data_IF_106302698293
#
_entry.id   IF_106302698293
#
_cell.length_a   1.000
_cell.length_b   1.000
_cell.length_c   1.000
_cell.angle_alpha   90.00
_cell.angle_beta   90.00
_cell.angle_gamma   90.00
#
_symmetry.space_group_name_H-M   'P 1'
#
loop_
_entity.id
_entity.type
_entity.pdbx_description
1 polymer ?
#
# COMPACT_ATOMS: atom_id res chain seq x y z
N UNK A 1 36.51 45.40 -20.07
CA UNK A 1 36.76 44.97 -19.15
C UNK A 1 36.32 43.60 -19.42
N UNK A 2 36.46 42.46 -19.18
CA UNK A 2 36.57 40.81 -19.75
C UNK A 2 35.26 40.49 -18.07
N UNK A 3 34.19 40.20 -18.39
CA UNK A 3 33.16 39.27 -17.63
C UNK A 3 33.53 38.48 -16.70
N UNK A 4 33.41 38.92 -15.36
CA UNK A 4 33.53 37.90 -14.04
C UNK A 4 32.09 36.84 -14.10
N UNK A 5 32.51 35.66 -13.53
CA UNK A 5 31.88 34.78 -13.59
C UNK A 5 30.63 34.93 -12.72
N UNK A 6 30.53 35.79 -12.15
CA UNK A 6 29.40 36.09 -10.69
C UNK A 6 28.69 36.79 -12.17
N UNK A 7 29.04 37.68 -13.07
CA UNK A 7 28.31 38.81 -13.61
C UNK A 7 27.77 37.59 -15.25
N UNK A 8 27.96 36.45 -15.26
CA UNK A 8 27.75 35.69 -16.10
C UNK A 8 25.74 35.70 -15.97
N UNK A 9 24.91 35.92 -16.64
CA UNK A 9 23.62 35.58 -16.66
C UNK A 9 22.89 35.00 -17.92
N UNK A 10 23.32 34.73 -18.92
CA UNK A 10 22.85 34.26 -19.94
C UNK A 10 24.29 33.14 -20.65
N UNK A 11 23.16 32.03 -21.00
CA UNK A 11 24.13 31.23 -22.07
C UNK A 11 23.09 30.43 -23.43
N UNK A 12 23.92 30.21 -24.34
CA UNK A 12 23.40 29.24 -25.50
C UNK A 12 24.40 28.04 -25.60
N UNK A 13 22.93 26.85 -26.05
CA UNK A 13 23.48 25.65 -25.70
C UNK A 13 23.20 25.08 -27.05
N UNK A 14 23.27 23.91 -27.33
CA UNK A 14 22.81 23.55 -28.15
C UNK A 14 20.99 22.57 -27.58
N UNK A 15 19.87 22.80 -28.72
CA UNK A 15 18.41 22.33 -27.70
C UNK A 15 18.51 21.06 -27.37
N UNK A 16 19.04 20.07 -27.55
CA UNK A 16 19.03 18.66 -26.95
C UNK A 16 19.96 18.40 -25.87
N UNK A 17 20.98 19.60 -25.30
CA UNK A 17 21.13 19.62 -24.15
C UNK A 17 20.33 20.37 -23.12
N UNK A 18 19.37 21.10 -23.57
CA UNK A 18 18.60 21.58 -22.88
C UNK A 18 18.42 21.35 -21.62
N UNK A 19 18.29 19.55 -21.70
CA UNK A 19 17.95 18.92 -20.51
C UNK A 19 18.71 18.87 -19.07
N UNK A 20 20.17 19.32 -19.44
CA UNK A 20 20.94 19.42 -18.23
C UNK A 20 20.64 20.48 -17.35
N UNK A 21 19.79 21.10 -17.50
CA UNK A 21 19.18 22.12 -16.81
C UNK A 21 17.73 21.49 -16.18
N UNK A 22 17.38 20.82 -16.16
CA UNK A 22 15.93 19.63 -16.11
C UNK A 22 15.29 19.80 -14.39
N UNK A 23 16.59 19.70 -13.44
CA UNK A 23 16.31 20.01 -12.02
C UNK A 23 15.92 21.05 -11.38
N UNK A 24 16.50 22.43 -12.52
CA UNK A 24 15.93 23.23 -12.09
C UNK A 24 14.84 23.78 -12.45
N UNK A 25 14.35 22.84 -13.09
CA UNK A 25 12.82 23.71 -14.05
C UNK A 25 11.78 24.22 -12.94
N UNK A 26 11.60 24.18 -11.76
CA UNK A 26 11.19 24.69 -10.78
C UNK A 26 11.76 26.55 -10.57
N UNK A 27 12.93 26.83 -11.29
CA UNK A 27 13.17 27.98 -11.02
C UNK A 27 12.45 29.32 -11.85
N UNK A 28 11.59 29.79 -11.57
CA UNK A 28 10.52 30.79 -12.07
C UNK A 28 11.33 31.57 -13.00
N UNK A 29 12.89 32.16 -12.25
CA UNK A 29 13.88 33.62 -12.84
C UNK A 29 14.44 32.79 -13.96
N UNK A 30 14.90 31.76 -14.13
CA UNK A 30 14.97 30.56 -16.01
C UNK A 30 14.42 30.71 -16.64
N UNK A 31 14.89 31.54 -17.47
CA UNK A 31 13.89 31.83 -18.67
C UNK A 31 15.20 31.53 -19.88
N UNK A 32 14.39 30.67 -21.19
CA UNK A 32 14.43 30.17 -22.03
C UNK A 32 14.09 30.78 -23.41
N UNK A 33 14.60 30.79 -24.42
CA UNK A 33 14.30 30.64 -25.78
C UNK A 33 14.41 30.07 -26.72
N UNK A 34 14.15 29.50 -27.73
CA UNK A 34 14.62 28.69 -28.44
C UNK A 34 14.49 29.03 -30.16
N UNK A 35 15.66 29.51 -30.39
CA UNK A 35 16.01 29.47 -31.59
C UNK A 35 16.67 28.11 -32.58
N UNK A 36 15.77 27.80 -33.52
CA UNK A 36 16.66 26.68 -34.61
C UNK A 36 17.30 25.57 -33.49
N UNK A 37 18.71 25.43 -33.77
CA UNK A 37 18.95 24.52 -33.00
C UNK A 37 19.55 24.71 -31.60
N UNK A 38 19.67 25.82 -31.37
CA UNK A 38 20.63 26.29 -30.13
C UNK A 38 19.22 27.23 -29.15
N UNK A 39 19.32 26.95 -27.73
CA UNK A 39 18.66 27.20 -26.57
C UNK A 39 19.44 28.39 -26.08
N UNK A 40 18.46 29.40 -25.90
CA UNK A 40 18.93 30.69 -25.46
C UNK A 40 18.74 30.28 -23.61
N UNK A 41 19.25 30.41 -22.79
CA UNK A 41 18.79 30.50 -21.49
C UNK A 41 19.26 31.53 -20.37
N UNK A 42 18.49 32.25 -19.95
CA UNK A 42 18.90 33.72 -18.70
C UNK A 42 18.33 33.38 -17.38
N UNK A 43 19.30 33.71 -16.58
CA UNK A 43 18.73 33.30 -15.09
C UNK A 43 19.10 35.09 -14.31
N UNK A 44 18.90 35.09 -13.16
CA UNK A 44 19.63 36.12 -12.50
C UNK A 44 20.97 35.73 -12.57
N UNK A 45 22.10 36.80 -12.38
CA UNK A 45 23.71 37.24 -12.25
C UNK A 45 23.60 36.40 -11.22
N UNK A 46 24.67 35.54 -10.64
CA UNK A 46 25.05 34.75 -9.36
C UNK A 46 24.70 33.54 -8.56
N UNK A 47 23.50 33.28 -10.01
CA UNK A 47 23.19 31.78 -9.94
C UNK A 47 24.24 30.55 -9.68
N UNK A 48 24.36 30.09 -8.86
CA UNK A 48 25.46 29.09 -9.05
C UNK A 48 25.15 28.11 -9.26
N UNK A 49 24.32 27.29 -9.55
CA UNK A 49 23.59 26.33 -10.01
C UNK A 49 22.90 25.83 -11.27
N UNK A 50 22.75 27.34 -11.75
CA UNK A 50 22.77 26.78 -13.24
C UNK A 50 24.18 26.70 -14.47
N UNK A 51 25.10 27.66 -13.71
CA UNK A 51 26.63 27.78 -14.06
C UNK A 51 26.99 26.40 -13.46
N UNK A 52 26.65 25.36 -12.35
CA UNK A 52 27.35 24.26 -12.18
C UNK A 52 26.41 23.12 -13.02
N UNK A 53 25.88 23.25 -13.85
CA UNK A 53 25.02 22.68 -14.71
C UNK A 53 25.33 22.59 -16.42
N UNK A 54 25.27 24.19 -16.40
CA UNK A 54 26.31 24.36 -17.97
C UNK A 54 27.44 24.08 -18.35
N UNK A 55 28.71 24.57 -17.24
CA UNK A 55 30.18 24.02 -17.61
C UNK A 55 30.55 23.09 -17.56
N UNK A 56 29.69 21.72 -17.28
CA UNK A 56 30.52 20.47 -18.52
C UNK A 56 29.62 20.42 -19.88
N UNK A 57 28.88 21.36 -20.62
CA UNK A 57 28.55 20.92 -21.69
C UNK A 57 29.52 21.95 -22.57
N UNK A 58 30.07 21.28 -23.08
CA UNK A 58 30.74 21.59 -24.48
C UNK A 58 30.85 22.64 -25.24
N UNK A 59 29.71 22.63 -25.80
CA UNK A 59 29.87 23.98 -26.68
C UNK A 59 28.62 24.99 -26.24
N UNK A 60 28.79 25.35 -24.68
CA UNK A 60 27.86 25.89 -23.55
C UNK A 60 28.54 27.27 -24.54
N UNK A 61 27.73 28.13 -25.51
CA UNK A 61 28.32 29.83 -24.73
C UNK A 61 27.93 30.87 -23.50
N UNK A 62 28.71 31.34 -22.72
CA UNK A 62 28.78 31.86 -21.39
C UNK A 62 28.65 33.58 -21.60
N UNK A 63 27.58 34.47 -21.56
CA UNK A 63 27.41 35.84 -21.99
C UNK A 63 26.91 36.84 -20.20
N UNK A 64 27.19 37.76 -20.06
CA UNK A 64 27.30 38.63 -19.08
C UNK A 64 26.82 40.43 -19.61
N UNK A 65 25.68 40.86 -19.21
CA UNK A 65 25.65 41.84 -19.23
C UNK A 65 25.77 43.08 -18.93
N UNK A 66 26.75 44.13 -19.63
CA UNK A 66 27.49 45.16 -19.13
C UNK A 66 27.23 46.69 -19.16
N UNK A 67 26.61 47.90 -18.69
CA UNK A 67 26.26 48.75 -19.41
C UNK A 67 25.38 49.11 -20.24
N UNK A 68 24.42 47.69 -20.77
CA UNK A 68 23.82 47.47 -21.69
C UNK A 68 24.31 47.01 -23.24
N UNK A 69 25.11 46.36 -22.90
CA UNK A 69 26.60 45.30 -24.06
C UNK A 69 26.50 44.19 -23.46
N UNK A 70 26.47 43.02 -24.02
CA UNK A 70 26.97 42.10 -23.64
C UNK A 70 28.48 41.39 -24.81
N UNK A 71 28.76 40.48 -23.65
CA UNK A 71 30.01 39.95 -23.60
C UNK A 71 29.88 38.95 -23.46
N UNK A 72 30.57 37.82 -24.07
CA UNK A 72 30.89 36.67 -24.06
C UNK A 72 32.01 36.11 -23.06
N UNK A 73 32.27 35.25 -22.34
CA UNK A 73 33.43 35.06 -21.55
C UNK A 73 34.26 34.83 -22.15
N UNK A 74 35.40 35.31 -21.48
CA UNK A 74 36.96 35.42 -22.59
C UNK A 74 37.23 35.90 -23.45
N UNK A 75 36.13 36.98 -23.74
CA UNK A 75 36.23 38.18 -24.77
C UNK A 75 36.21 39.26 -23.98
N UNK A 76 36.60 40.35 -24.91
CA UNK A 76 37.11 42.15 -24.57
C UNK A 76 35.89 42.81 -25.09
N UNK A 77 35.62 42.00 -26.34
CA UNK A 77 34.35 42.94 -27.14
C UNK A 77 33.38 42.07 -27.09
N UNK A 78 32.19 43.71 -27.19
CA UNK A 78 31.04 43.58 -27.45
C UNK A 78 30.61 42.39 -28.24
N UNK A 79 29.60 41.22 -28.32
CA UNK A 79 28.54 40.44 -28.89
C UNK A 79 27.08 40.82 -29.28
N UNK A 80 26.99 41.05 -30.62
CA UNK A 80 25.53 41.32 -31.09
C UNK A 80 24.78 40.15 -31.52
N UNK A 81 24.75 39.07 -31.10
CA UNK A 81 24.57 37.54 -31.71
C UNK A 81 23.87 36.79 -30.66
N UNK A 82 22.81 37.80 -29.44
CA UNK A 82 22.03 37.34 -28.79
C UNK A 82 20.20 37.89 -29.41
N UNK A 83 19.46 37.16 -29.50
CA UNK A 83 18.24 37.36 -29.83
C UNK A 83 17.66 38.23 -28.82
N UNK A 84 17.33 39.65 -30.16
CA UNK A 84 16.96 40.96 -29.52
C UNK A 84 15.21 40.58 -28.82
N UNK A 85 14.50 39.90 -29.47
CA UNK A 85 13.11 39.07 -28.60
C UNK A 85 13.37 38.18 -27.59
N UNK A 86 14.38 38.09 -27.13
CA UNK A 86 14.62 37.15 -25.73
C UNK A 86 14.07 37.74 -24.98
N UNK A 87 13.90 38.76 -24.13
CA UNK A 87 12.69 39.67 -23.38
C UNK A 87 11.55 39.30 -23.35
N UNK A 88 10.77 39.45 -24.75
CA UNK A 88 9.23 39.46 -25.26
C UNK A 88 9.15 37.69 -25.23
N UNK A 89 10.02 37.21 -25.79
CA UNK A 89 9.46 35.55 -26.58
C UNK A 89 9.64 34.43 -25.85
N UNK A 90 10.45 34.66 -24.41
CA UNK A 90 11.36 33.84 -23.31
C UNK A 90 10.26 32.88 -22.77
N UNK A 91 10.24 32.19 -22.45
CA UNK A 91 9.34 31.04 -21.53
C UNK A 91 9.86 30.63 -20.13
N UNK A 92 9.54 30.27 -19.00
CA UNK A 92 9.88 29.54 -18.10
C UNK A 92 10.55 28.42 -18.95
N UNK A 93 11.50 27.76 -18.04
CA UNK A 93 12.12 26.70 -18.13
C UNK A 93 11.54 25.40 -18.22
N UNK A 94 10.61 25.16 -17.38
CA UNK A 94 9.65 24.27 -17.19
C UNK A 94 8.55 23.80 -18.43
N UNK A 95 8.31 25.21 -19.26
CA UNK A 95 7.80 25.06 -20.45
C UNK A 95 8.65 24.91 -21.60
N UNK A 96 10.06 25.13 -21.35
CA UNK A 96 10.69 24.55 -22.65
C UNK A 96 11.00 23.18 -22.31
N UNK A 97 10.83 22.50 -21.08
CA UNK A 97 11.43 21.26 -21.16
C UNK A 97 10.34 19.97 -21.51
N UNK A 98 10.15 19.46 -22.21
CA UNK A 98 8.95 18.92 -22.00
C UNK A 98 9.48 17.40 -21.88
N UNK A 99 8.83 16.52 -21.01
CA UNK A 99 9.04 14.68 -20.40
C UNK A 99 9.41 13.80 -21.76
N UNK A 100 10.56 13.29 -21.92
CA UNK A 100 10.52 12.47 -22.89
C UNK A 100 9.00 11.63 -22.73
N UNK A 101 8.89 11.33 -24.04
CA UNK A 101 7.88 10.18 -24.08
C UNK A 101 7.38 9.10 -23.21
N UNK A 102 6.56 8.69 -21.95
CA UNK A 102 6.79 7.63 -21.74
C UNK A 102 6.39 6.59 -22.43
N UNK A 103 7.13 5.48 -22.91
CA UNK A 103 6.52 4.17 -23.17
C UNK A 103 5.85 3.27 -22.81
N UNK A 104 4.66 2.87 -22.77
CA UNK A 104 4.08 2.30 -22.14
C UNK A 104 4.23 0.71 -22.53
N UNK A 105 5.44 0.18 -22.01
CA UNK A 105 5.43 -0.89 -21.98
C UNK A 105 4.39 -2.26 -20.88
N UNK A 106 3.58 -2.74 -22.03
CA UNK A 106 2.21 -3.98 -21.24
C UNK A 106 3.24 -4.98 -20.71
N UNK A 107 2.82 -5.13 -19.20
CA UNK A 107 3.15 -6.13 -18.54
C UNK A 107 2.72 -7.24 -19.57
N UNK A 108 3.49 -8.61 -19.75
CA UNK A 108 3.62 -9.71 -19.92
C UNK A 108 2.46 -10.46 -18.92
N UNK A 109 0.78 -11.00 -19.64
CA UNK A 109 -0.13 -11.48 -19.44
C UNK A 109 0.97 -12.40 -19.14
N UNK A 110 0.90 -12.97 -17.25
CA UNK A 110 1.36 -13.93 -16.58
C UNK A 110 -0.40 -14.44 -15.69
N UNK A 111 -0.85 -15.90 -16.06
CA UNK A 111 -2.23 -16.56 -15.55
C UNK A 111 -1.79 -16.16 -14.00
N UNK A 112 -2.76 -15.65 -12.76
CA UNK A 112 -2.41 -15.50 -12.11
C UNK A 112 -2.21 -16.84 -11.19
N UNK A 113 -1.35 -17.87 -10.66
CA UNK A 113 -1.47 -18.74 -9.79
C UNK A 113 -2.07 -18.53 -8.72
N UNK A 114 -2.82 -19.39 -8.49
CA UNK A 114 -3.53 -19.67 -6.91
C UNK A 114 -2.65 -19.92 -5.36
N UNK A 115 -3.07 -18.73 -4.86
CA UNK A 115 -1.91 -18.85 -3.47
C UNK A 115 -2.72 -20.19 -3.10
N UNK A 116 -1.82 -20.63 -1.78
CA UNK A 116 -2.76 -21.83 -0.93
C UNK A 116 -3.14 -21.06 0.21
N UNK A 117 -4.23 -21.52 0.67
CA UNK A 117 -4.58 -21.06 2.26
C UNK A 117 -4.24 -21.60 3.20
N UNK A 118 -3.50 -21.36 4.11
CA UNK A 118 -3.21 -22.85 5.36
C UNK A 118 -3.44 -22.27 6.89
N UNK A 119 -3.26 -23.04 7.35
CA UNK A 119 -3.48 -23.01 8.61
C UNK A 119 -1.72 -23.17 8.77
N UNK A 120 -1.15 -22.16 9.67
CA UNK A 120 0.30 -22.58 10.44
C UNK A 120 0.41 -21.76 11.62
N UNK A 121 1.05 -22.74 12.53
CA UNK A 121 1.54 -22.33 13.78
C UNK A 121 1.94 -21.30 14.07
N UNK A 122 1.29 -20.47 15.32
CA UNK A 122 1.31 -19.49 15.90
C UNK A 122 1.59 -19.26 17.41
N UNK A 123 2.19 -18.60 17.80
CA UNK A 123 2.65 -18.14 19.24
C UNK A 123 2.15 -17.11 20.08
N UNK A 124 1.07 -16.40 18.92
CA UNK A 124 0.59 -15.38 19.23
C UNK A 124 -0.75 -15.36 20.42
N UNK A 125 -0.93 -15.11 21.39
CA UNK A 125 -1.86 -14.90 23.11
C UNK A 125 -2.52 -14.58 22.48
N UNK A 126 -4.36 -15.17 21.84
CA UNK A 126 -5.08 -14.79 21.69
C UNK A 126 -6.72 -15.12 22.88
N UNK A 127 -7.68 -14.33 22.98
CA UNK A 127 -8.44 -14.67 23.66
C UNK A 127 -9.49 -15.75 22.79
N UNK A 128 -10.28 -16.95 23.26
CA UNK A 128 -10.62 -17.95 22.94
C UNK A 128 -12.17 -17.15 23.03
N UNK A 129 -12.87 -16.90 21.91
CA UNK A 129 -14.21 -16.42 21.33
C UNK A 129 -15.48 -18.04 20.85
N UNK A 130 -14.58 -19.18 20.78
CA UNK A 130 -15.37 -20.27 20.59
C UNK A 130 -14.71 -21.55 21.10
N UNK A 131 -15.71 -22.52 21.35
CA UNK A 131 -15.11 -23.81 22.20
C UNK A 131 -16.02 -24.83 21.48
N UNK A 132 -14.85 -25.83 20.62
CA UNK A 132 -15.95 -27.10 20.47
C UNK A 132 -15.22 -28.30 21.18
N UNK A 133 -16.60 -29.08 21.45
CA UNK A 133 -16.15 -29.84 22.27
C UNK A 133 -17.62 -31.39 22.26
N UNK A 134 -17.26 -32.22 22.91
CA UNK A 134 -18.11 -33.49 22.83
C UNK A 134 -18.85 -33.46 23.39
N UNK A 135 -20.56 -33.62 23.29
CA UNK A 135 -21.21 -33.41 23.46
C UNK A 135 -21.91 -34.19 25.04
N UNK A 136 -21.47 -35.21 25.92
CA UNK A 136 -21.02 -35.51 26.66
C UNK A 136 -20.35 -35.35 27.82
N UNK A 137 -19.17 -34.81 27.42
CA UNK A 137 -18.37 -33.40 28.36
C UNK A 137 -19.09 -32.47 28.71
N UNK A 138 -19.51 -31.53 27.56
CA UNK A 138 -20.49 -30.36 27.70
C UNK A 138 -21.85 -30.96 28.75
N UNK A 139 -22.47 -32.16 28.85
CA UNK A 139 -23.66 -32.88 29.59
C UNK A 139 -22.80 -32.80 31.26
N UNK A 140 -21.58 -33.26 31.52
CA UNK A 140 -20.77 -33.82 32.54
C UNK A 140 -20.43 -31.66 32.77
N UNK A 141 -19.96 -31.18 32.45
CA UNK A 141 -19.57 -29.98 33.25
C UNK A 141 -20.87 -29.40 33.30
N UNK A 142 -21.85 -29.74 32.82
CA UNK A 142 -23.51 -28.81 32.56
C UNK A 142 -24.09 -28.98 33.85
N UNK A 143 -24.00 -29.88 34.29
CA UNK A 143 -24.15 -30.78 35.65
C UNK A 143 -23.50 -30.47 36.83
N UNK A 144 -22.54 -29.61 37.09
CA UNK A 144 -21.53 -29.12 37.98
C UNK A 144 -21.86 -27.39 38.38
N UNK A 145 -22.67 -27.38 36.98
CA UNK A 145 -22.50 -25.37 37.28
C UNK A 145 -24.24 -25.04 37.61
N UNK A 146 -23.95 -23.73 38.11
CA UNK A 146 -25.08 -23.31 38.14
C UNK A 146 -25.88 -22.23 36.57
N UNK A 147 -27.08 -22.09 36.62
CA UNK A 147 -27.63 -22.13 35.06
C UNK A 147 -27.61 -20.40 34.74
N UNK A 148 -26.85 -19.74 35.59
CA UNK A 148 -26.21 -18.32 35.21
C UNK A 148 -25.37 -18.49 34.24
N UNK A 149 -23.85 -19.61 34.36
CA UNK A 149 -23.32 -19.59 33.94
C UNK A 149 -23.35 -20.28 32.06
N UNK A 150 -24.84 -20.56 31.76
CA UNK A 150 -25.47 -21.16 30.71
C UNK A 150 -25.86 -19.93 29.71
N UNK A 151 -26.31 -18.74 30.63
CA UNK A 151 -26.48 -17.63 29.90
C UNK A 151 -25.86 -16.51 28.81
N UNK A 152 -24.86 -16.48 29.03
CA UNK A 152 -23.68 -15.90 27.99
C UNK A 152 -23.42 -16.71 26.78
N UNK A 153 -24.18 -18.27 26.69
CA UNK A 153 -23.87 -19.04 25.74
C UNK A 153 -24.62 -19.19 24.84
N UNK A 154 -24.40 -19.70 23.63
CA UNK A 154 -25.36 -20.25 22.40
C UNK A 154 -24.25 -21.42 21.96
N UNK A 155 -24.98 -22.18 21.52
CA UNK A 155 -24.74 -23.67 21.42
C UNK A 155 -25.23 -23.72 19.52
N UNK A 156 -24.59 -24.49 18.99
CA UNK A 156 -24.53 -25.57 17.61
C UNK A 156 -24.37 -26.80 18.19
N UNK A 157 -25.25 -27.82 17.95
CA UNK A 157 -25.25 -29.11 17.93
C UNK A 157 -25.36 -30.25 16.86
N UNK A 158 -24.24 -30.76 16.08
CA UNK A 158 -24.68 -31.65 15.29
C UNK A 158 -23.98 -33.03 16.09
N UNK A 159 -24.80 -34.27 15.78
CA UNK A 159 -23.98 -35.49 16.25
C UNK A 159 -23.53 -34.98 17.91
N UNK A 160 -22.59 -36.04 18.04
CA UNK A 160 -21.91 -35.94 19.38
C UNK A 160 -20.99 -34.32 19.30
N UNK A 161 -20.84 -33.62 18.64
CA UNK A 161 -20.00 -32.55 18.58
C UNK A 161 -21.10 -31.37 18.61
N UNK A 162 -20.61 -30.18 19.84
CA UNK A 162 -20.96 -29.16 20.35
C UNK A 162 -20.10 -27.70 19.86
N UNK A 163 -20.44 -27.09 19.34
CA UNK A 163 -19.57 -25.98 18.81
C UNK A 163 -20.78 -24.71 19.94
N UNK A 164 -19.82 -23.55 21.01
CA UNK A 164 -19.83 -23.04 21.84
C UNK A 164 -19.40 -21.70 20.97
N UNK A 165 -19.99 -20.62 21.22
CA UNK A 165 -20.24 -19.29 20.94
C UNK A 165 -20.45 -18.51 22.41
N UNK A 166 -19.35 -17.22 23.10
CA UNK A 166 -19.93 -16.67 23.85
C UNK A 166 -18.70 -16.90 24.98
N UNK A 167 -19.08 -15.56 26.42
CA UNK A 167 -17.83 -15.44 27.50
C UNK A 167 -18.29 -15.43 28.06
N UNK A 168 -17.94 -16.28 29.76
CA UNK A 168 -16.69 -16.79 29.75
C UNK A 168 -16.87 -18.85 29.10
N UNK A 169 -15.93 -19.10 28.48
CA UNK A 169 -16.01 -20.52 27.70
C UNK A 169 -15.78 -21.58 28.96
N UNK A 170 -16.57 -22.24 29.08
CA UNK A 170 -16.13 -23.40 29.93
C UNK A 170 -14.71 -24.10 29.83
N UNK A 171 -14.56 -24.75 30.98
CA UNK A 171 -13.05 -25.35 31.39
C UNK A 171 -13.58 -26.77 30.81
N UNK A 172 -13.67 -27.42 29.59
CA UNK A 172 -13.79 -28.69 28.76
C UNK A 172 -13.17 -29.32 28.64
N UNK A 173 -12.23 -30.63 29.62
CA UNK A 173 -10.94 -31.17 28.84
C UNK A 173 -11.48 -32.03 27.63
N UNK A 174 -10.46 -31.91 25.85
CA UNK A 174 -10.17 -32.28 25.14
C UNK A 174 -10.87 -31.20 24.27
N UNK A 175 -11.43 -30.02 24.43
CA UNK A 175 -11.93 -28.99 23.82
C UNK A 175 -11.00 -28.51 23.33
N UNK A 176 -11.31 -28.32 21.78
CA UNK A 176 -10.53 -26.98 20.77
C UNK A 176 -11.35 -26.00 20.95
N UNK A 177 -10.10 -24.98 21.22
CA UNK A 177 -10.65 -23.27 21.15
C UNK A 177 -10.05 -22.87 20.22
N UNK A 178 -11.09 -21.69 20.03
CA UNK A 178 -10.86 -21.18 19.23
C UNK A 178 -11.18 -19.40 19.09
N UNK A 179 -10.19 -18.70 18.18
CA UNK A 179 -10.78 -17.39 18.18
C UNK A 179 -11.25 -16.48 17.13
N UNK A 180 -11.53 -15.42 17.12
CA UNK A 180 -11.92 -14.97 16.25
C UNK A 180 -13.57 -14.23 16.21
N UNK A 181 -14.35 -13.94 14.90
CA UNK A 181 -15.96 -13.13 15.39
C UNK A 181 -16.96 -14.02 14.30
N UNK A 182 -16.71 -13.98 12.79
CA UNK A 182 -17.04 -14.45 12.06
C UNK A 182 -16.40 -15.56 10.82
N UNK A 183 -14.60 -15.49 11.62
CA UNK A 183 -13.55 -16.65 11.11
C UNK A 183 -13.31 -17.36 12.33
N UNK A 184 -13.61 -18.44 12.78
CA UNK A 184 -13.77 -18.86 14.24
C UNK A 184 -11.87 -19.73 13.85
N UNK A 185 -10.67 -19.74 14.20
CA UNK A 185 -9.25 -20.12 14.06
C UNK A 185 -8.91 -21.11 14.95
N UNK A 186 -8.67 -22.00 15.16
CA UNK A 186 -7.85 -22.91 16.68
C UNK A 186 -6.79 -22.09 17.13
N UNK A 187 -6.84 -22.22 18.34
CA UNK A 187 -5.91 -21.12 19.36
C UNK A 187 -4.46 -22.05 18.88
N UNK A 188 -3.33 -21.22 18.96
CA UNK A 188 -1.88 -21.61 18.79
C UNK A 188 -1.77 -22.28 16.80
N UNK A 189 -3.19 -21.32 16.31
CA UNK A 189 -2.79 -21.21 14.75
C UNK A 189 -2.76 -20.19 14.32
N UNK A 190 -2.79 -19.10 12.93
CA UNK A 190 -2.83 -18.41 12.53
C UNK A 190 -3.00 -18.43 10.96
N UNK A 191 -3.72 -17.97 9.64
CA UNK A 191 -3.94 -17.97 8.08
C UNK A 191 -2.55 -17.43 7.71
N UNK A 192 -2.44 -18.56 6.95
CA UNK A 192 -1.33 -18.17 6.00
C UNK A 192 -1.35 -18.53 4.32
N UNK A 193 -1.57 -17.22 3.77
CA UNK A 193 -0.97 -15.86 4.29
C UNK A 193 -2.00 -15.14 4.94
N UNK A 194 -1.75 -14.33 5.82
CA UNK A 194 -2.18 -13.23 7.06
C UNK A 194 -3.34 -12.75 5.88
N UNK A 195 -4.31 -13.35 5.59
CA UNK A 195 -5.22 -12.67 4.83
C UNK A 195 -6.64 -12.50 5.95
N UNK A 196 -7.04 -11.49 5.55
CA UNK A 196 -8.25 -10.74 6.43
C UNK A 196 -9.08 -11.63 6.62
N UNK A 197 -10.30 -11.47 7.51
CA UNK A 197 -11.21 -12.27 7.55
C UNK A 197 -12.40 -12.27 6.32
N UNK A 198 -12.47 -10.39 5.63
CA UNK A 198 -13.05 -10.35 5.22
C UNK A 198 -12.64 -10.85 3.20
N UNK A 199 -11.48 -11.03 3.35
CA UNK A 199 -10.97 -11.68 2.13
C UNK A 199 -10.97 -12.99 2.30
N UNK A 200 -10.50 -14.02 3.27
CA UNK A 200 -11.11 -15.57 2.65
C UNK A 200 -12.74 -15.30 2.87
N UNK A 201 -13.60 -14.66 3.59
CA UNK A 201 -15.04 -14.59 3.06
C UNK A 201 -15.25 -14.70 1.68
N UNK A 202 -15.21 -13.85 1.18
CA UNK A 202 -14.72 -13.10 -0.28
C UNK A 202 -14.60 -14.26 -0.97
N UNK A 203 -13.56 -14.77 -1.09
CA UNK A 203 -12.68 -16.04 -1.57
C UNK A 203 -13.41 -17.15 -2.09
N UNK A 204 -13.75 -17.34 -0.23
CA UNK A 204 -15.02 -19.29 -0.44
C UNK A 204 -16.19 -18.33 -0.64
N UNK A 205 -17.07 -17.08 -0.96
CA UNK A 205 -18.19 -17.19 -1.70
C UNK A 205 -18.64 -17.29 -0.44
N UNK A 206 -18.43 -16.84 0.88
CA UNK A 206 -19.56 -16.66 2.16
C UNK A 206 -20.46 -15.87 2.44
N UNK A 207 -21.76 -16.27 2.90
CA UNK A 207 -23.16 -15.16 2.83
C UNK A 207 -22.55 -14.00 4.33
N UNK A 208 -22.96 -13.20 4.25
CA UNK A 208 -22.52 -12.21 4.92
C UNK A 208 -22.79 -12.76 7.11
N UNK A 209 -24.01 -13.27 7.24
CA UNK A 209 -24.07 -13.95 8.57
C UNK A 209 -23.37 -15.56 9.07
N UNK A 210 -22.92 -16.02 7.49
CA UNK A 210 -22.53 -17.60 8.01
C UNK A 210 -20.75 -17.35 8.83
N UNK A 211 -20.72 -18.51 9.31
CA UNK A 211 -19.44 -18.62 10.89
C UNK A 211 -18.91 -19.85 10.11
N UNK A 212 -17.56 -19.43 9.84
CA UNK A 212 -16.63 -20.08 9.05
C UNK A 212 -15.47 -20.48 10.04
N UNK A 213 -15.57 -21.94 10.51
CA UNK A 213 -14.74 -22.61 11.08
C UNK A 213 -13.11 -23.36 10.32
N UNK A 214 -12.01 -22.90 10.37
CA UNK A 214 -10.63 -23.47 10.48
C UNK A 214 -10.34 -24.59 11.37
N UNK A 215 -10.48 -25.54 10.18
CA UNK A 215 -9.47 -26.79 11.23
C UNK A 215 -8.16 -27.39 10.56
N UNK A 216 -7.14 -27.44 11.03
CA UNK A 216 -6.34 -28.39 10.08
C UNK A 216 -6.43 -29.32 8.81
N UNK A 217 -7.53 -29.52 8.97
CA UNK A 217 -7.95 -30.86 7.70
C UNK A 217 -8.94 -29.80 6.72
N UNK A 218 -8.81 -28.73 6.78
CA UNK A 218 -10.06 -28.11 5.89
C UNK A 218 -10.68 -26.86 6.61
N UNK A 219 -11.96 -27.00 6.21
CA UNK A 219 -12.97 -25.98 7.48
C UNK A 219 -14.30 -26.31 6.78
N UNK A 220 -15.28 -25.75 8.01
CA UNK A 220 -16.59 -26.09 8.14
C UNK A 220 -17.34 -24.59 8.11
N UNK A 221 -18.36 -24.76 7.73
CA UNK A 221 -19.37 -23.21 7.53
C UNK A 221 -20.45 -23.77 8.33
N UNK A 222 -21.02 -23.09 9.48
CA UNK A 222 -21.94 -23.32 10.51
C UNK A 222 -23.54 -21.86 10.09
N UNK A 223 -24.38 -22.32 9.73
CA UNK A 223 -25.02 -21.25 9.58
C UNK A 223 -25.55 -20.55 11.21
N UNK A 224 -25.88 -19.20 11.00
CA UNK A 224 -26.07 -18.69 12.53
C UNK A 224 -26.76 -19.00 13.20
N UNK A 225 -28.26 -19.51 11.97
CA UNK A 225 -29.56 -19.83 12.83
C UNK A 225 -29.57 -20.79 14.05
N UNK A 226 -28.26 -21.76 13.75
CA UNK A 226 -28.04 -23.31 14.34
C UNK A 226 -27.70 -23.23 15.59
N UNK A 227 -27.59 -22.09 16.29
CA UNK A 227 -27.07 -21.21 17.55
C UNK A 227 -28.05 -20.73 18.06
N UNK A 228 -28.34 -21.84 19.48
CA UNK A 228 -29.76 -21.31 20.37
C UNK A 228 -28.74 -21.09 21.75
N UNK A 229 -29.31 -20.09 22.35
CA UNK A 229 -29.37 -20.18 23.77
C UNK A 229 -29.17 -21.18 24.55
N UNK A 230 -27.87 -21.83 24.81
CA UNK A 230 -27.92 -22.76 26.18
C UNK A 230 -28.39 -23.08 27.36
N UNK A 231 -28.97 -24.18 27.18
CA UNK A 231 -30.03 -24.55 28.58
C UNK A 231 -29.53 -25.73 28.62
N UNK A 232 -29.65 -26.48 30.13
CA UNK A 232 -29.52 -27.89 30.37
C UNK A 232 -30.44 -28.85 29.81
N UNK A 233 -31.65 -27.77 29.89
CA UNK A 233 -32.97 -28.76 28.67
C UNK A 233 -32.49 -29.23 27.72
N UNK A 234 -31.98 -28.45 27.09
CA UNK A 234 -31.51 -28.67 25.45
C UNK A 234 -30.54 -29.48 25.52
N UNK A 235 -29.49 -29.65 26.65
CA UNK A 235 -28.10 -30.40 26.29
C UNK A 235 -28.77 -31.96 26.56
N UNK A 236 -29.82 -32.02 27.96
CA UNK A 236 -30.56 -33.72 28.11
C UNK A 236 -31.03 -33.73 26.95
N UNK A 237 -32.01 -33.68 26.17
CA UNK A 237 -32.91 -33.21 25.24
C UNK A 237 -31.64 -33.59 23.87
N UNK A 238 -30.55 -33.26 23.47
CA UNK A 238 -29.85 -33.80 22.43
C UNK A 238 -28.80 -34.75 22.74
N UNK A 239 -28.57 -35.55 24.01
CA UNK A 239 -28.23 -36.45 24.40
C UNK A 239 -28.80 -37.71 24.14
N UNK A 240 -30.09 -37.61 24.25
CA UNK A 240 -31.47 -38.48 24.04
C UNK A 240 -31.64 -39.08 22.62
N UNK A 241 -31.46 -37.99 21.66
CA UNK A 241 -31.93 -37.47 20.52
C UNK A 241 -30.05 -38.35 19.72
N UNK A 242 -29.42 -38.59 20.35
CA UNK A 242 -27.89 -38.78 20.17
C UNK A 242 -27.48 -40.07 20.03
N UNK A 243 -28.53 -40.79 20.74
CA UNK A 243 -28.09 -42.07 20.92
C UNK A 243 -29.39 -43.14 20.35
N UNK A 244 -29.87 -42.58 19.24
CA UNK A 244 -31.05 -42.80 18.68
C UNK A 244 -30.82 -42.97 17.05
#
# INVERSE_FOLDING_TARGET
MAPTLDQICCASLPRAQLGVLADLRREAAIRVLVRGDRAWVRWPAGHEGVMRRLFPVSTVALFAKQDGLWYQLGRHLPTFGIPREFDADSVPLATALVPAPIDVTMPRPGAPRPAQVGLVRDEEVRPASALRCRLNALSVWAETVPSSQFKPLRAAIAGDLVMLLGSPLPAIAGGTRYWGTRLLIPLGYRVDPGLSENALRRALSLGSAELLVLTPDGYEVIPPHVFNPLSLAGIRLAERTGHA
#
